data_IF_577423989330
#
_entry.id   IF_577423989330
#
_cell.length_a   1.000
_cell.length_b   1.000
_cell.length_c   1.000
_cell.angle_alpha   90.00
_cell.angle_beta   90.00
_cell.angle_gamma   90.00
#
_symmetry.space_group_name_H-M   'P 1'
#
loop_
_entity.id
_entity.type
_entity.pdbx_description
1 polymer ?
#
# COMPACT_ATOMS: atom_id res chain seq x y z
N UNK A 1 9.54 -15.92 12.06
CA UNK A 1 9.57 -15.28 13.29
C UNK A 1 10.29 -15.58 14.87
N UNK A 2 11.06 -14.39 14.56
CA UNK A 2 12.22 -14.64 15.70
C UNK A 2 12.31 -12.93 15.67
N UNK A 3 13.06 -11.99 16.89
CA UNK A 3 13.85 -11.05 17.03
C UNK A 3 14.66 -10.62 16.18
N UNK A 4 14.51 -9.67 15.32
CA UNK A 4 15.90 -9.52 14.05
C UNK A 4 15.44 -10.21 12.75
N UNK A 5 14.91 -11.39 12.70
CA UNK A 5 14.46 -11.17 11.31
C UNK A 5 14.63 -10.48 10.44
N UNK A 6 14.43 -10.86 9.27
CA UNK A 6 14.16 -10.60 8.04
C UNK A 6 12.41 -10.47 7.88
N UNK A 7 11.80 -9.76 7.22
CA UNK A 7 10.47 -9.75 7.07
C UNK A 7 10.04 -10.12 5.74
N UNK A 8 9.32 -10.73 5.81
CA UNK A 8 8.26 -11.18 4.42
C UNK A 8 6.59 -11.22 4.41
N UNK A 9 6.48 -11.08 2.92
CA UNK A 9 5.04 -10.83 2.61
C UNK A 9 4.21 -11.96 3.21
N UNK A 10 4.02 -12.38 4.82
CA UNK A 10 3.26 -13.28 5.04
C UNK A 10 2.00 -12.97 6.20
N UNK A 11 2.02 -11.77 6.17
CA UNK A 11 0.82 -11.18 7.42
C UNK A 11 1.80 -11.75 8.86
N UNK A 12 2.53 -11.45 8.88
CA UNK A 12 3.33 -11.65 10.13
C UNK A 12 3.91 -11.00 10.79
N UNK A 13 4.39 -10.46 11.74
CA UNK A 13 5.71 -9.77 12.40
C UNK A 13 6.71 -10.51 12.34
N UNK A 14 7.52 -10.78 11.16
CA UNK A 14 8.72 -11.84 11.63
C UNK A 14 9.77 -11.36 12.29
N UNK A 15 9.91 -10.29 12.72
CA UNK A 15 11.05 -9.91 13.95
C UNK A 15 10.74 -9.15 14.81
N UNK A 16 9.64 -9.54 14.93
CA UNK A 16 9.18 -9.36 16.84
C UNK A 16 9.26 -7.58 17.27
N UNK A 17 8.73 -7.10 15.99
CA UNK A 17 9.33 -5.29 16.14
C UNK A 17 8.00 -4.85 16.56
N UNK A 18 6.61 -5.42 16.71
CA UNK A 18 5.12 -4.79 16.39
C UNK A 18 4.85 -3.74 15.59
N UNK A 19 5.58 -4.35 14.31
CA UNK A 19 5.13 -3.82 12.85
C UNK A 19 4.65 -5.10 11.71
N UNK A 20 4.01 -5.44 10.80
CA UNK A 20 3.98 -6.21 10.10
C UNK A 20 4.23 -5.95 8.40
N UNK A 21 5.11 -6.75 7.82
CA UNK A 21 5.69 -6.99 6.88
C UNK A 21 6.53 -5.00 6.69
N UNK A 22 7.04 -4.44 7.32
CA UNK A 22 7.92 -3.35 7.34
C UNK A 22 9.59 -3.67 6.11
N UNK A 23 9.53 -2.40 5.70
CA UNK A 23 10.71 -2.25 4.71
C UNK A 23 9.83 -2.39 3.84
N UNK A 24 8.50 -2.61 3.33
CA UNK A 24 8.17 -2.82 1.75
C UNK A 24 7.43 -1.75 1.61
N UNK A 25 7.86 -0.50 2.10
CA UNK A 25 6.91 1.05 1.79
C UNK A 25 8.28 2.02 1.91
N UNK A 26 8.60 2.26 0.61
CA UNK A 26 9.45 2.49 0.01
C UNK A 26 9.51 4.32 -0.36
N UNK A 27 8.09 4.97 0.44
CA UNK A 27 7.80 6.28 0.22
C UNK A 27 6.93 7.15 1.37
N UNK A 28 7.25 6.01 2.28
CA UNK A 28 6.92 6.54 3.51
C UNK A 28 5.23 6.75 3.66
N UNK A 29 4.23 6.72 3.22
CA UNK A 29 2.99 6.18 3.34
C UNK A 29 2.14 5.78 4.26
N UNK A 30 2.81 4.55 4.78
CA UNK A 30 2.04 3.77 5.46
C UNK A 30 1.40 2.10 4.81
N UNK A 31 1.66 2.65 3.56
CA UNK A 31 1.23 1.08 2.98
C UNK A 31 2.22 0.27 2.18
N UNK A 32 2.15 -1.04 2.30
CA UNK A 32 3.48 -1.61 2.13
C UNK A 32 3.12 -2.60 0.55
N UNK A 33 4.19 -2.68 -0.69
CA UNK A 33 3.68 -3.65 -1.51
C UNK A 33 3.38 -4.91 -0.92
N UNK A 34 3.48 -5.36 -0.04
CA UNK A 34 2.64 -6.06 0.77
C UNK A 34 2.00 -6.55 1.22
N UNK A 35 0.73 -5.30 1.14
CA UNK A 35 -0.45 -4.78 1.70
C UNK A 35 -0.99 -5.32 3.37
N UNK A 36 -2.09 -4.95 3.57
CA UNK A 36 -2.89 -4.81 5.02
C UNK A 36 -3.17 -6.02 5.23
N UNK A 37 -3.00 -7.40 4.57
CA UNK A 37 -3.06 -8.68 4.62
C UNK A 37 -4.87 -8.83 4.35
N UNK A 38 -5.32 -7.55 3.89
CA UNK A 38 -6.55 -7.65 3.25
C UNK A 38 -6.81 -7.58 1.91
N UNK A 39 -5.77 -8.33 1.55
CA UNK A 39 -5.01 -7.79 -0.29
C UNK A 39 -5.75 -6.43 -0.68
N UNK A 40 -5.26 -5.50 0.00
CA UNK A 40 -5.35 -4.16 -0.15
C UNK A 40 -3.59 -3.94 0.05
N UNK A 41 -2.90 -3.43 -0.89
CA UNK A 41 -1.40 -3.23 -1.36
C UNK A 41 -1.04 -1.75 -2.15
N UNK A 42 0.20 -1.20 -1.47
CA UNK A 42 0.23 0.12 -2.66
C UNK A 42 0.74 -0.73 -3.46
N UNK A 43 0.23 -0.24 -4.84
CA UNK A 43 0.27 -0.07 -6.03
C UNK A 43 1.23 0.25 -6.95
N UNK A 44 1.71 1.52 -6.53
CA UNK A 44 2.94 2.86 -7.03
C UNK A 44 3.86 3.05 -5.77
N UNK A 45 4.45 2.16 -4.80
CA UNK A 45 5.86 2.70 -3.91
C UNK A 45 6.96 3.66 -3.95
N UNK A 46 6.23 4.12 -5.14
CA UNK A 46 7.21 5.16 -4.76
C UNK A 46 6.77 6.70 -5.21
N UNK A 47 5.30 6.52 -4.62
CA UNK A 47 4.50 7.75 -4.50
C UNK A 47 3.54 7.60 -4.09
N UNK A 48 4.15 8.66 -2.78
CA UNK A 48 2.84 8.94 -1.48
C UNK A 48 1.78 9.45 -1.71
N UNK A 49 1.36 9.58 -2.69
CA UNK A 49 -0.13 10.07 -2.90
C UNK A 49 -1.01 8.77 -3.67
N UNK A 50 -0.36 7.79 -4.14
CA UNK A 50 -1.07 7.02 -4.42
C UNK A 50 -1.12 5.50 -3.45
N UNK A 51 -2.14 4.68 -2.71
CA UNK A 51 -2.10 3.91 -1.85
C UNK A 51 -3.65 3.70 -1.41
N UNK A 52 -4.15 2.03 -1.42
CA UNK A 52 -5.29 1.95 -0.49
C UNK A 52 -6.38 2.94 0.05
N UNK A 53 -5.80 4.06 0.92
CA UNK A 53 -6.37 5.21 1.18
C UNK A 53 -6.80 6.73 0.67
N UNK A 54 -6.12 6.66 -0.64
CA UNK A 54 -5.73 8.13 -1.09
C UNK A 54 -7.37 8.28 -2.22
N UNK A 55 -7.29 9.23 -2.50
CA UNK A 55 -8.53 9.89 -2.78
C UNK A 55 -8.43 9.99 -4.53
N UNK A 56 -9.22 9.30 -5.42
CA UNK A 56 -9.38 9.28 -6.58
C UNK A 56 -9.36 10.46 -7.23
N UNK A 57 -8.52 11.12 -8.18
CA UNK A 57 -8.43 12.23 -9.08
C UNK A 57 -8.38 11.90 -10.35
N UNK A 58 -8.47 13.22 -11.22
CA UNK A 58 -9.22 12.55 -13.06
C UNK A 58 -7.30 13.13 -13.19
N UNK A 59 -6.44 12.34 -12.82
CA UNK A 59 -5.05 12.21 -13.56
C UNK A 59 -4.52 11.54 -14.09
N UNK A 60 -5.17 10.13 -14.44
CA UNK A 60 -5.00 9.29 -15.64
C UNK A 60 -4.22 7.76 -14.40
N UNK A 61 -4.13 8.24 -13.43
CA UNK A 61 -3.65 6.53 -12.27
C UNK A 61 -4.90 6.44 -11.62
N UNK A 62 -4.63 5.08 -11.04
CA UNK A 62 -5.20 4.76 -9.85
C UNK A 62 -4.83 4.62 -8.71
N UNK A 63 -5.10 5.84 -7.76
CA UNK A 63 -4.62 6.64 -6.95
C UNK A 63 -4.90 5.94 -5.57
N UNK A 64 -6.25 5.05 -5.57
CA UNK A 64 -6.68 4.48 -4.58
C UNK A 64 -6.36 2.97 -4.39
N UNK A 65 -5.51 2.42 -5.84
CA UNK A 65 -5.40 1.03 -6.07
C UNK A 65 -6.35 0.07 -5.66
N UNK A 66 -7.75 0.26 -6.10
CA UNK A 66 -8.69 -0.28 -6.51
C UNK A 66 -8.86 -1.01 -7.38
N UNK A 67 -8.11 -0.87 -8.67
CA UNK A 67 -7.88 -1.38 -10.08
C UNK A 67 -8.82 -0.70 -11.01
N UNK A 68 -9.38 0.57 -10.62
CA UNK A 68 -10.26 1.44 -11.38
C UNK A 68 -9.37 2.59 -11.82
N UNK A 69 -8.55 3.02 -12.77
CA UNK A 69 -8.13 4.04 -12.92
C UNK A 69 -9.46 4.89 -13.58
N UNK A 70 -9.21 6.65 -12.93
CA UNK A 70 -10.12 7.36 -13.26
C UNK A 70 -11.52 7.24 -12.94
N UNK A 71 -12.14 6.91 -12.03
CA UNK A 71 -13.88 6.07 -12.27
C UNK A 71 -14.80 7.74 -12.21
N UNK A 72 -15.88 7.16 -12.80
CA UNK A 72 -16.66 8.63 -12.86
C UNK A 72 -17.03 9.37 -11.81
N UNK A 73 -16.97 9.21 -10.78
CA UNK A 73 -16.70 10.06 -9.61
C UNK A 73 -15.43 10.67 -9.46
N UNK A 74 -14.51 10.88 -10.07
CA UNK A 74 -13.14 11.23 -9.44
C UNK A 74 -13.30 12.67 -10.84
N UNK A 75 -13.65 12.38 -12.04
CA UNK A 75 -13.91 13.00 -13.44
C UNK A 75 -15.16 14.33 -12.67
N UNK A 76 -15.92 14.28 -11.99
CA UNK A 76 -16.88 15.10 -12.25
C UNK A 76 -18.18 14.98 -13.51
N UNK A 77 -17.93 13.88 -13.84
CA UNK A 77 -18.91 13.54 -15.18
C UNK A 77 -20.40 12.99 -14.33
#
# INVERSE_FOLDING_TARGET
VYPGAEEVCDCADNNCNWQVDEGFDQDGDGWTTCGDCQDRFDCDDTDPAVNPDALEICDGKDNDCDGVTDPPWACGR
#
